data_IF_248650294627
#
_entry.id   IF_248650294627
#
_cell.length_a   1.000
_cell.length_b   1.000
_cell.length_c   1.000
_cell.angle_alpha   90.00
_cell.angle_beta   90.00
_cell.angle_gamma   90.00
#
_symmetry.space_group_name_H-M   'P 1'
#
loop_
_entity.id
_entity.type
_entity.pdbx_description
1 polymer ?
#
# COMPACT_ATOMS: atom_id res chain seq x y z
N UNK A 1 -12.82 16.65 -13.12
CA UNK A 1 -13.04 15.95 -11.50
C UNK A 1 -12.50 15.08 -11.30
N UNK A 2 -11.57 15.05 -10.47
CA UNK A 2 -10.22 14.23 -9.71
C UNK A 2 -11.03 12.95 -9.88
N UNK A 3 -11.87 12.30 -9.50
CA UNK A 3 -12.52 10.97 -9.53
C UNK A 3 -13.32 10.59 -10.86
N UNK A 4 -13.37 11.00 -12.08
CA UNK A 4 -14.02 10.46 -13.15
C UNK A 4 -12.70 10.94 -14.44
N UNK A 5 -11.38 10.59 -13.93
CA UNK A 5 -10.14 10.25 -15.36
C UNK A 5 -10.20 9.61 -15.79
N UNK A 6 -9.80 9.69 -17.33
CA UNK A 6 -9.66 8.46 -17.82
C UNK A 6 -8.23 7.68 -17.47
N UNK A 7 -7.60 8.06 -16.75
CA UNK A 7 -6.04 7.54 -16.36
C UNK A 7 -6.07 6.92 -14.70
N UNK A 8 -7.04 7.22 -14.54
CA UNK A 8 -7.21 7.08 -12.54
C UNK A 8 -8.16 6.08 -12.39
N UNK A 9 -7.24 4.77 -12.15
CA UNK A 9 -8.53 4.13 -11.25
C UNK A 9 -8.61 3.76 -9.80
N UNK A 10 -9.38 3.76 -9.06
CA UNK A 10 -9.64 3.84 -7.58
C UNK A 10 -9.15 2.26 -7.55
N UNK A 11 -8.69 1.42 -6.53
CA UNK A 11 -9.05 0.22 -5.94
C UNK A 11 -10.47 0.49 -4.65
N UNK A 12 -10.73 -0.42 -4.68
CA UNK A 12 -11.76 -0.56 -3.52
C UNK A 12 -10.82 -1.56 -2.29
N UNK A 13 -11.36 -0.82 -1.09
CA UNK A 13 -10.67 -1.39 0.24
C UNK A 13 -11.83 -2.69 0.51
N UNK A 14 -11.39 -3.77 0.42
CA UNK A 14 -12.24 -4.66 0.94
C UNK A 14 -11.88 -5.17 2.40
N UNK A 15 -12.79 -5.88 2.94
CA UNK A 15 -12.59 -6.94 4.14
C UNK A 15 -11.63 -7.39 3.83
N UNK A 16 -11.07 -8.32 3.25
CA UNK A 16 -9.98 -9.01 3.05
C UNK A 16 -8.38 -8.03 2.85
N UNK A 17 -8.51 -7.01 2.18
CA UNK A 17 -7.42 -5.71 2.16
C UNK A 17 -7.46 -5.15 4.16
N UNK A 18 -8.30 -5.21 4.69
CA UNK A 18 -8.60 -4.85 5.81
C UNK A 18 -7.84 -5.49 6.36
N UNK A 19 -8.14 -7.12 6.29
CA UNK A 19 -7.39 -7.60 7.20
C UNK A 19 -6.11 -7.92 7.14
N UNK A 20 -5.54 -7.90 5.71
CA UNK A 20 -3.94 -7.81 5.57
C UNK A 20 -3.54 -6.41 6.21
N UNK A 21 -4.17 -5.31 6.29
CA UNK A 21 -3.89 -4.17 6.99
C UNK A 21 -3.32 -3.97 8.69
N UNK A 22 -4.38 -5.12 9.06
CA UNK A 22 -4.46 -5.08 10.49
C UNK A 22 -3.57 -6.07 11.17
N UNK A 23 -3.30 -7.45 10.05
CA UNK A 23 -1.59 -7.92 10.38
C UNK A 23 -0.27 -7.48 10.22
N UNK A 24 -0.42 -6.57 9.39
CA UNK A 24 0.15 -5.65 8.58
C UNK A 24 1.33 -4.71 9.76
N UNK A 25 0.00 -3.98 10.29
CA UNK A 25 0.31 -3.14 11.34
C UNK A 25 1.17 -2.97 12.16
N UNK A 26 1.13 -4.07 12.96
CA UNK A 26 1.91 -4.04 14.82
C UNK A 26 2.76 -5.01 14.46
N UNK A 27 3.04 -5.80 13.24
CA UNK A 27 4.56 -6.79 12.86
C UNK A 27 5.39 -5.52 11.92
N UNK A 28 4.98 -4.34 11.47
CA UNK A 28 5.72 -3.40 10.82
C UNK A 28 5.49 -2.23 11.31
N UNK A 29 5.24 -1.80 12.47
CA UNK A 29 4.95 -0.55 13.46
C UNK A 29 4.57 0.32 12.48
N UNK A 30 3.23 0.17 11.59
CA UNK A 30 2.67 1.25 10.87
C UNK A 30 1.66 1.51 11.08
N UNK A 31 1.39 2.80 11.06
CA UNK A 31 -0.14 3.58 11.52
C UNK A 31 -1.00 2.88 10.55
N UNK A 32 -2.46 3.11 10.90
CA UNK A 32 -3.83 2.34 10.15
C UNK A 32 -3.91 2.75 9.07
N UNK A 33 -3.29 3.79 8.29
CA UNK A 33 -3.60 4.36 6.71
C UNK A 33 -2.45 3.75 5.92
N UNK A 34 -1.45 3.68 6.62
CA UNK A 34 0.04 3.33 5.92
C UNK A 34 0.06 1.51 5.71
N UNK A 35 -0.69 1.00 6.58
CA UNK A 35 -0.59 -0.28 6.73
C UNK A 35 -1.85 -0.80 5.46
N UNK A 36 -3.25 -0.21 5.33
CA UNK A 36 -3.88 -0.13 4.43
C UNK A 36 -3.43 -0.01 3.12
N UNK A 37 -2.64 1.11 2.68
CA UNK A 37 -2.29 1.69 1.60
C UNK A 37 -1.33 0.56 0.90
N UNK A 38 -0.69 0.23 1.81
CA UNK A 38 0.62 -0.93 1.70
C UNK A 38 -0.14 -2.07 1.34
N UNK A 39 -1.10 -2.70 2.14
CA UNK A 39 -2.29 -3.86 2.29
C UNK A 39 -2.88 -3.61 0.66
N UNK A 40 -3.82 -2.04 0.16
CA UNK A 40 -4.04 -2.32 -1.39
C UNK A 40 -3.09 -2.58 -2.39
N UNK A 41 -1.77 -1.98 -2.47
CA UNK A 41 -0.49 -2.06 -3.31
C UNK A 41 -0.84 -3.91 -3.99
N UNK A 42 -0.56 -4.76 -2.19
CA UNK A 42 -0.16 -6.39 -2.34
C UNK A 42 -1.62 -7.11 -2.67
N UNK A 43 -2.51 -6.68 -1.60
CA UNK A 43 -3.76 -7.47 -2.38
C UNK A 43 -4.08 -7.32 -4.12
N UNK A 44 -3.90 -6.38 -4.51
CA UNK A 44 -4.01 -5.62 -5.94
C UNK A 44 -3.07 -6.01 -6.88
N UNK A 45 -1.71 -6.58 -6.71
CA UNK A 45 -0.66 -6.17 -7.08
C UNK A 45 -0.32 -5.44 -7.91
N UNK A 46 -0.21 -4.16 -7.09
CA UNK A 46 0.33 -3.03 -7.95
C UNK A 46 1.96 -2.90 -7.33
N UNK A 47 2.55 -2.86 -8.83
CA UNK A 47 4.26 -3.35 -8.39
C UNK A 47 4.64 -1.76 -7.42
N UNK A 48 4.44 -0.95 -8.35
CA UNK A 48 5.17 0.61 -7.62
C UNK A 48 4.09 1.35 -7.13
N UNK A 49 4.33 1.99 -6.30
CA UNK A 49 4.47 2.80 -5.54
C UNK A 49 5.26 4.38 -5.56
N UNK A 50 4.12 5.59 -6.05
CA UNK A 50 4.43 6.70 -5.62
C UNK A 50 4.33 7.51 -4.84
N UNK A 51 5.41 7.76 -3.75
CA UNK A 51 4.80 8.49 -2.77
C UNK A 51 6.09 9.34 -2.02
N UNK A 52 5.82 10.49 -1.58
CA UNK A 52 6.84 11.59 -0.74
C UNK A 52 6.31 11.16 0.54
N UNK A 53 5.83 10.18 1.31
CA UNK A 53 5.87 10.00 2.80
C UNK A 53 7.25 9.11 2.39
N UNK A 54 8.14 9.38 3.32
CA UNK A 54 9.49 8.87 4.28
C UNK A 54 9.63 7.89 4.83
N UNK A 55 8.04 7.41 5.59
CA UNK A 55 8.28 6.20 6.25
C UNK A 55 8.14 4.99 5.50
N UNK A 56 7.68 5.57 4.30
CA UNK A 56 7.31 3.80 3.39
C UNK A 56 8.46 4.19 2.38
N UNK A 57 9.32 4.83 2.38
CA UNK A 57 10.59 4.80 1.60
C UNK A 57 11.67 4.06 2.43
N UNK A 58 11.77 4.57 3.78
CA UNK A 58 12.78 4.14 4.34
C UNK A 58 13.03 2.39 4.27
N UNK A 59 12.08 1.51 4.36
CA UNK A 59 11.82 0.06 4.54
C UNK A 59 12.61 -0.79 3.21
N UNK A 60 13.10 0.30 2.55
CA UNK A 60 13.81 -0.31 0.99
C UNK A 60 15.25 -1.17 1.52
N UNK A 61 15.60 -1.68 2.71
CA UNK A 61 17.27 -1.06 3.13
C UNK A 61 17.93 -2.78 3.16
N UNK A 62 16.55 -3.68 2.71
CA UNK A 62 16.93 -5.11 3.67
C UNK A 62 17.11 -6.18 2.42
N UNK A 63 16.17 -6.18 1.38
CA UNK A 63 16.45 -6.67 0.27
C UNK A 63 15.67 -5.93 -1.11
N UNK A 64 16.58 -5.66 -1.86
CA UNK A 64 16.14 -5.56 -3.08
C UNK A 64 15.43 -6.34 -3.99
N UNK A 65 13.82 -6.32 -4.21
CA UNK A 65 12.94 -6.03 -5.19
C UNK A 65 11.92 -5.39 -4.71
N UNK A 66 11.49 -4.23 -5.28
CA UNK A 66 10.16 -4.06 -5.37
C UNK A 66 9.21 -5.15 -5.88
N UNK A 67 8.19 -5.77 -4.91
CA UNK A 67 8.13 -7.11 -5.29
C UNK A 67 7.45 -7.15 -6.48
N UNK A 68 7.45 -7.91 -7.02
CA UNK A 68 7.46 -8.54 -8.39
C UNK A 68 6.29 -9.41 -8.53
#
# INVERSE_FOLDING_TARGET
>A
MLLKHPHIGFFRQTKKTCIIALNLAPQHKLGGRDALIIANFIANKVPTIYTHDQELLVRKKSHGKIFT
#
